data_IF_022251863534
#
_entry.id   IF_022251863534
#
_cell.length_a   1.000
_cell.length_b   1.000
_cell.length_c   1.000
_cell.angle_alpha   90.00
_cell.angle_beta   90.00
_cell.angle_gamma   90.00
#
_symmetry.space_group_name_H-M   'P 1'
#
loop_
_entity.id
_entity.type
_entity.pdbx_description
1 polymer ?
#
# COMPACT_ATOMS: atom_id res chain seq x y z
N UNK A 1 41.22 60.74 54.30
CA UNK A 1 41.20 60.58 53.03
C UNK A 1 40.97 58.66 52.85
N UNK A 2 39.39 58.34 52.98
CA UNK A 2 38.57 57.08 52.33
C UNK A 2 38.42 57.09 51.31
N UNK A 3 38.89 56.05 50.18
CA UNK A 3 38.85 55.41 48.98
C UNK A 3 37.62 54.31 48.88
N UNK A 4 36.72 54.60 48.81
CA UNK A 4 35.29 53.72 48.52
C UNK A 4 35.48 53.24 46.92
N UNK A 5 35.63 51.48 47.33
CA UNK A 5 35.97 50.52 45.81
C UNK A 5 35.13 50.17 45.85
N UNK A 6 33.38 50.30 44.96
CA UNK A 6 32.55 49.53 44.66
C UNK A 6 33.01 49.02 43.40
N UNK A 7 32.44 47.44 43.96
CA UNK A 7 32.75 46.13 42.83
C UNK A 7 31.48 46.13 42.32
N UNK A 8 31.24 46.21 41.29
CA UNK A 8 30.28 45.86 40.03
C UNK A 8 30.42 44.21 39.87
N UNK A 9 29.27 43.16 40.53
CA UNK A 9 28.93 42.26 39.61
C UNK A 9 28.49 42.50 38.95
N UNK A 10 28.99 41.96 37.96
CA UNK A 10 28.23 41.78 36.41
C UNK A 10 27.80 40.35 36.55
N UNK A 11 26.35 40.00 37.33
CA UNK A 11 26.16 38.68 36.75
C UNK A 11 25.82 38.26 34.77
N UNK A 12 26.54 37.45 34.12
CA UNK A 12 26.71 37.08 33.20
C UNK A 12 25.23 35.58 33.32
N UNK A 13 24.09 35.71 33.17
CA UNK A 13 23.07 34.74 32.62
C UNK A 13 23.32 33.80 31.54
N UNK A 14 24.17 32.70 31.86
CA UNK A 14 24.28 31.77 30.45
C UNK A 14 22.81 31.15 29.85
N UNK A 15 22.38 31.26 29.12
CA UNK A 15 21.19 30.36 28.48
C UNK A 15 22.05 28.76 28.46
N UNK A 16 21.39 28.05 28.97
CA UNK A 16 21.66 26.71 28.67
C UNK A 16 20.53 26.04 27.36
N UNK A 17 21.15 26.58 26.26
CA UNK A 17 21.06 25.66 24.83
C UNK A 17 20.10 23.93 25.30
N UNK A 18 19.31 23.45 25.67
CA UNK A 18 18.78 22.10 25.44
C UNK A 18 19.17 21.98 24.27
N UNK A 19 19.92 20.56 23.83
CA UNK A 19 20.12 20.20 22.39
C UNK A 19 18.59 19.27 22.21
N UNK A 20 18.08 19.74 21.21
CA UNK A 20 17.24 19.18 20.79
C UNK A 20 17.44 18.03 20.55
N UNK A 21 16.36 16.94 21.30
CA UNK A 21 16.53 15.22 20.18
C UNK A 21 16.09 15.27 19.16
N UNK A 22 17.32 15.62 17.91
CA UNK A 22 16.56 14.92 16.89
C UNK A 22 16.18 13.35 16.96
N UNK A 23 14.78 13.27 16.45
CA UNK A 23 14.53 11.88 16.64
C UNK A 23 14.80 11.09 15.45
N UNK A 24 15.82 10.52 15.49
CA UNK A 24 16.72 9.49 14.68
C UNK A 24 15.47 8.33 13.82
N UNK A 25 15.21 8.75 12.92
CA UNK A 25 14.61 8.43 11.71
C UNK A 25 15.01 6.82 11.77
N UNK A 26 14.20 6.08 12.32
CA UNK A 26 14.96 4.39 11.73
C UNK A 26 15.13 4.34 10.24
N UNK A 27 16.51 3.51 9.84
CA UNK A 27 17.66 3.51 8.87
C UNK A 27 16.32 2.49 8.43
N UNK A 28 15.75 3.34 6.69
CA UNK A 28 15.41 1.97 6.05
C UNK A 28 13.87 2.43 5.70
N UNK A 29 13.25 2.96 6.07
CA UNK A 29 11.52 3.54 5.58
C UNK A 29 12.29 4.62 4.17
N UNK A 30 11.41 4.60 2.76
CA UNK A 30 11.64 5.28 2.12
C UNK A 30 10.48 6.42 2.33
N UNK A 31 10.69 7.67 1.95
CA UNK A 31 9.97 8.50 2.69
C UNK A 31 8.74 8.86 1.78
N UNK A 32 8.84 8.05 0.22
CA UNK A 32 7.72 7.81 -0.92
C UNK A 32 6.62 6.81 -0.19
N UNK A 33 5.52 6.97 0.17
CA UNK A 33 4.63 6.18 -0.01
C UNK A 33 3.58 5.57 -0.82
N UNK A 34 3.14 4.35 -0.58
CA UNK A 34 2.06 4.48 -1.90
C UNK A 34 1.22 5.50 -2.44
N UNK A 35 1.06 6.07 -1.77
CA UNK A 35 -0.17 7.52 -2.13
C UNK A 35 0.49 8.46 -3.23
N UNK A 36 1.87 7.97 -3.49
CA UNK A 36 2.19 8.78 -4.55
C UNK A 36 2.19 8.42 -5.79
N UNK A 37 1.40 7.19 -5.70
CA UNK A 37 1.24 6.10 -7.04
C UNK A 37 -0.64 6.53 -7.92
N UNK A 38 -0.77 6.68 -8.84
CA UNK A 38 -2.26 6.18 -9.29
C UNK A 38 -2.02 4.91 -10.21
N UNK A 39 -2.98 4.12 -10.62
CA UNK A 39 -2.84 3.17 -11.69
C UNK A 39 -4.39 3.88 -12.92
N UNK A 40 -3.99 3.32 -13.93
CA UNK A 40 -5.19 3.57 -14.97
C UNK A 40 -6.19 2.96 -14.58
N UNK A 41 -7.90 3.54 -14.48
CA UNK A 41 -8.72 2.47 -14.27
C UNK A 41 -9.42 1.53 -15.70
N UNK A 42 -9.24 0.37 -15.59
CA UNK A 42 -9.92 -0.22 -16.87
C UNK A 42 -11.48 -0.31 -17.43
N UNK A 43 -11.81 0.88 -16.81
CA UNK A 43 -13.49 1.56 -17.09
C UNK A 43 -12.82 3.05 -17.77
N UNK A 44 -11.64 3.40 -17.71
CA UNK A 44 -11.23 4.78 -18.06
C UNK A 44 -11.07 5.23 -16.67
N UNK A 45 -10.40 6.68 -16.35
CA UNK A 45 -10.12 7.16 -15.27
C UNK A 45 -8.95 6.51 -14.67
N UNK A 46 -8.53 7.33 -13.86
CA UNK A 46 -7.53 7.18 -12.34
C UNK A 46 -8.07 7.01 -11.21
N UNK A 47 -7.04 5.65 -10.84
CA UNK A 47 -7.59 5.10 -9.03
C UNK A 47 -6.19 6.14 -8.73
N UNK A 48 -6.16 6.47 -8.06
CA UNK A 48 -5.11 7.30 -6.98
C UNK A 48 -5.13 6.86 -6.02
N UNK A 49 -3.93 6.33 -5.38
CA UNK A 49 -4.00 5.97 -4.12
C UNK A 49 -4.24 6.69 -3.36
N UNK A 50 -3.30 8.60 -3.34
CA UNK A 50 -3.76 9.25 -2.38
C UNK A 50 -5.59 9.51 -1.89
N UNK A 51 -6.01 8.93 -2.64
CA UNK A 51 -7.71 9.48 -2.44
C UNK A 51 -8.18 8.67 -1.59
N UNK A 52 -7.61 7.39 -1.13
CA UNK A 52 -7.76 6.64 0.06
C UNK A 52 -6.35 6.97 1.25
N UNK A 53 -5.96 8.03 1.10
CA UNK A 53 -5.15 8.34 2.22
C UNK A 53 -5.66 8.04 3.78
N UNK A 54 -5.46 7.73 5.08
CA UNK A 54 -5.45 7.44 6.29
C UNK A 54 -6.52 6.08 5.88
N UNK A 55 -6.76 5.08 5.15
CA UNK A 55 -7.35 3.84 4.74
C UNK A 55 -6.44 2.90 4.00
N UNK A 56 -6.86 1.37 4.73
CA UNK A 56 -5.81 0.33 4.44
C UNK A 56 -6.23 0.21 2.59
N UNK A 57 -5.47 -0.26 2.03
CA UNK A 57 -5.53 -0.73 0.69
C UNK A 57 -4.30 -1.93 0.37
N UNK A 58 -5.38 -2.56 -0.19
CA UNK A 58 -4.94 -4.05 -1.07
C UNK A 58 -5.07 -3.89 -2.18
N UNK A 59 -3.61 -3.99 -2.71
CA UNK A 59 -3.32 -3.74 -3.88
C UNK A 59 -2.82 -5.38 -4.96
N UNK A 60 -4.03 -5.99 -5.46
CA UNK A 60 -3.81 -7.45 -6.00
C UNK A 60 -3.50 -7.57 -7.10
N UNK A 61 -2.18 -8.31 -7.81
CA UNK A 61 -2.36 -8.31 -9.24
C UNK A 61 -3.04 -9.83 -9.98
N UNK A 62 -3.66 -9.81 -10.74
CA UNK A 62 -5.21 -10.45 -11.28
C UNK A 62 -4.80 -10.91 -12.82
N UNK A 63 -4.94 -11.85 -12.76
CA UNK A 63 -5.41 -12.52 -13.86
C UNK A 63 -6.66 -13.69 -14.31
N UNK A 64 -7.03 -13.81 -16.11
CA UNK A 64 -8.39 -14.48 -16.02
C UNK A 64 -8.59 -15.36 -16.16
N UNK A 65 -7.11 -16.36 -16.68
CA UNK A 65 -7.25 -17.83 -16.85
C UNK A 65 -6.11 -18.60 -16.05
N UNK A 66 -5.80 -18.10 -14.95
CA UNK A 66 -5.38 -18.80 -13.88
C UNK A 66 -5.91 -19.48 -12.71
N UNK A 67 -5.68 -20.56 -12.27
CA UNK A 67 -5.60 -21.54 -11.46
C UNK A 67 -6.28 -20.78 -10.41
N UNK A 68 -5.81 -19.76 -9.56
CA UNK A 68 -6.08 -19.13 -8.61
C UNK A 68 -6.91 -17.91 -8.93
N UNK A 69 -7.57 -17.54 -10.31
CA UNK A 69 -8.83 -17.12 -10.49
C UNK A 69 -10.01 -16.66 -9.64
N UNK A 70 -10.20 -17.84 -8.84
CA UNK A 70 -11.53 -18.29 -7.85
C UNK A 70 -11.32 -17.31 -6.79
N UNK A 71 -10.18 -16.60 -6.35
CA UNK A 71 -9.95 -16.04 -5.61
C UNK A 71 -10.47 -14.41 -5.62
N UNK A 72 -10.95 -14.35 -6.55
CA UNK A 72 -11.66 -12.72 -7.01
C UNK A 72 -13.02 -13.14 -6.44
N UNK A 73 -13.62 -14.35 -5.94
CA UNK A 73 -15.36 -14.46 -5.01
C UNK A 73 -14.24 -14.33 -3.39
N UNK A 74 -13.08 -14.67 -3.19
CA UNK A 74 -12.81 -14.23 -1.64
C UNK A 74 -12.66 -12.66 -1.67
N UNK A 75 -11.94 -12.22 -2.73
CA UNK A 75 -11.38 -10.60 -2.85
C UNK A 75 -13.52 -9.69 -2.92
N UNK A 76 -13.48 -10.23 -3.44
CA UNK A 76 -15.29 -9.91 -3.26
C UNK A 76 -16.11 -9.74 -1.91
N UNK A 77 -15.74 -11.16 -1.35
CA UNK A 77 -16.22 -10.74 0.33
C UNK A 77 -15.36 -10.40 1.10
N UNK A 78 -14.06 -10.13 0.87
CA UNK A 78 -13.31 -8.86 1.60
C UNK A 78 -13.53 -8.07 1.70
N UNK A 79 -13.97 -7.26 0.26
CA UNK A 79 -14.33 -5.92 -0.12
C UNK A 79 -16.00 -5.64 0.73
N UNK A 80 -16.69 -6.87 0.32
CA UNK A 80 -18.02 -6.79 0.84
C UNK A 80 -18.02 -6.30 2.00
N UNK A 81 -17.47 -6.96 3.28
CA UNK A 81 -17.38 -6.74 4.91
C UNK A 81 -16.78 -6.21 5.50
N UNK A 82 -15.36 -5.55 4.49
CA UNK A 82 -15.00 -4.56 4.76
C UNK A 82 -14.87 -2.69 4.27
N UNK A 83 -15.57 -3.08 3.34
CA UNK A 83 -15.28 -1.80 2.45
C UNK A 83 -16.10 -0.26 3.04
N UNK A 84 -17.16 -0.47 3.85
CA UNK A 84 -18.01 0.64 4.62
C UNK A 84 -17.21 0.78 6.21
N UNK A 85 -16.17 0.02 6.41
CA UNK A 85 -14.94 0.33 7.66
C UNK A 85 -14.05 0.56 7.33
N UNK A 86 -13.93 0.79 5.87
CA UNK A 86 -12.61 2.16 5.21
C UNK A 86 -11.78 0.69 4.16
N UNK A 87 -11.95 -0.37 3.66
CA UNK A 87 -10.95 -0.84 3.07
C UNK A 87 -10.67 -0.64 1.60
N UNK A 88 -9.89 -0.48 0.99
CA UNK A 88 -9.95 -0.44 -0.09
C UNK A 88 -9.30 -1.67 -1.02
N UNK A 89 -9.73 -2.00 -2.14
CA UNK A 89 -8.93 -2.91 -2.45
C UNK A 89 -8.65 -2.70 -4.21
N UNK A 90 -7.76 -2.56 -5.06
CA UNK A 90 -7.26 -2.47 -6.08
C UNK A 90 -6.73 -4.03 -6.61
N UNK A 91 -7.76 -4.05 -7.73
CA UNK A 91 -6.99 -5.40 -8.89
C UNK A 91 -6.28 -4.96 -9.87
N UNK A 92 -5.53 -5.52 -10.21
CA UNK A 92 -4.01 -5.05 -11.37
C UNK A 92 -4.16 -5.68 -12.20
N UNK A 93 -4.93 -5.96 -13.13
CA UNK A 93 -4.99 -7.08 -14.42
C UNK A 93 -3.51 -7.28 -15.04
N UNK A 94 -2.56 -8.66 -15.08
CA UNK A 94 -0.89 -8.72 -15.56
C UNK A 94 -0.83 -9.86 -16.17
N UNK A 95 -0.68 -9.69 -17.17
CA UNK A 95 0.26 -11.03 -18.46
C UNK A 95 1.22 -11.79 -17.82
N UNK A 96 1.72 -10.58 -16.88
CA UNK A 96 3.30 -11.23 -17.02
C UNK A 96 3.15 -12.78 -16.09
N UNK A 97 2.76 -13.79 -15.90
CA UNK A 97 2.57 -14.54 -15.11
C UNK A 97 1.89 -15.57 -15.67
N UNK A 98 3.01 -16.79 -16.84
CA UNK A 98 2.23 -17.57 -17.84
C UNK A 98 1.29 -16.76 -18.56
N UNK A 99 1.33 -16.14 -18.99
CA UNK A 99 0.72 -15.06 -20.25
C UNK A 99 -0.97 -15.43 -20.02
N UNK A 100 -1.18 -15.45 -18.73
CA UNK A 100 -2.93 -15.90 -18.13
C UNK A 100 -3.44 -14.45 -18.14
N UNK A 101 -3.48 -13.12 -18.31
CA UNK A 101 -4.29 -12.20 -18.65
C UNK A 101 -4.09 -11.83 -20.55
N UNK A 102 -4.37 -12.42 -21.19
CA UNK A 102 -4.39 -12.41 -23.18
C UNK A 102 -5.37 -11.28 -23.02
N UNK A 103 -6.39 -11.01 -22.64
CA UNK A 103 -7.73 -10.80 -23.09
C UNK A 103 -7.71 -8.91 -23.30
N UNK A 104 -8.58 -8.74 -23.44
CA UNK A 104 -9.47 -7.16 -23.58
C UNK A 104 -9.68 -6.23 -22.27
N UNK A 105 -10.20 -5.44 -22.40
CA UNK A 105 -10.35 -4.74 -21.01
C UNK A 105 -12.19 -5.66 -20.70
N UNK A 106 -12.66 -5.84 -22.24
CA UNK A 106 -13.82 -6.11 -22.22
C UNK A 106 -13.84 -7.52 -21.19
N UNK A 107 -13.11 -8.58 -21.91
CA UNK A 107 -12.63 -9.52 -21.48
C UNK A 107 -12.41 -10.24 -19.80
N UNK A 108 -11.67 -9.20 -19.63
CA UNK A 108 -11.24 -8.77 -18.26
C UNK A 108 -12.62 -8.90 -17.35
N UNK A 109 -13.15 -7.60 -17.86
CA UNK A 109 -14.28 -7.00 -16.76
C UNK A 109 -15.28 -8.35 -16.51
N UNK A 110 -15.67 -9.23 -18.15
CA UNK A 110 -16.75 -10.10 -17.88
C UNK A 110 -16.35 -11.21 -16.87
N UNK A 111 -14.74 -11.67 -16.85
CA UNK A 111 -14.19 -12.46 -15.98
C UNK A 111 -14.63 -11.74 -14.37
N UNK A 112 -14.38 -10.64 -14.17
CA UNK A 112 -14.25 -10.39 -12.63
C UNK A 112 -15.67 -10.48 -12.39
N UNK A 113 -16.36 -9.21 -13.63
CA UNK A 113 -17.97 -8.92 -13.03
C UNK A 113 -18.94 -9.64 -13.23
N UNK A 114 -18.97 -10.42 -14.57
CA UNK A 114 -20.03 -11.10 -14.90
C UNK A 114 -20.09 -12.82 -13.80
N UNK A 115 -18.51 -13.53 -13.71
CA UNK A 115 -18.03 -14.67 -13.30
C UNK A 115 -18.01 -14.48 -12.13
N UNK A 116 -17.50 -13.58 -11.63
CA UNK A 116 -17.34 -13.62 -9.49
C UNK A 116 -17.83 -12.41 -9.39
N UNK A 117 -18.31 -11.44 -9.78
CA UNK A 117 -19.06 -10.43 -8.93
C UNK A 117 -18.88 -9.02 -8.93
N UNK A 118 -17.63 -8.91 -9.07
CA UNK A 118 -16.42 -7.84 -8.87
C UNK A 118 -16.98 -6.48 -8.71
N UNK A 119 -16.93 -5.56 -7.31
CA UNK A 119 -17.60 -4.41 -7.55
C UNK A 119 -16.43 -3.63 -6.97
N UNK A 120 -14.92 -4.22 -6.84
CA UNK A 120 -13.88 -2.94 -6.47
C UNK A 120 -13.57 -2.74 -7.39
N UNK A 121 -12.78 -1.43 -7.69
CA UNK A 121 -12.08 -1.34 -8.63
C UNK A 121 -10.76 -1.74 -9.02
N UNK A 122 -10.89 -1.86 -10.64
CA UNK A 122 -10.08 -2.72 -11.75
C UNK A 122 -9.24 -1.99 -12.23
N UNK A 123 -7.60 -1.94 -12.06
CA UNK A 123 -7.03 -1.38 -12.86
C UNK A 123 -6.99 -1.67 -14.53
N UNK A 124 -6.64 -0.87 -15.33
CA UNK A 124 -6.12 -1.28 -16.60
C UNK A 124 -4.59 -1.83 -16.49
N UNK A 125 -4.75 -3.43 -17.64
CA UNK A 125 -3.78 -4.16 -17.46
C UNK A 125 -2.28 -3.98 -17.45
N UNK A 126 -1.62 -4.28 -16.19
CA UNK A 126 -0.20 -3.74 -16.26
C UNK A 126 0.45 -4.67 -15.72
N UNK A 127 2.06 -4.11 -16.09
CA UNK A 127 3.29 -4.85 -16.33
C UNK A 127 3.72 -4.58 -14.02
N UNK A 128 3.48 -6.23 -13.80
CA UNK A 128 3.78 -5.86 -12.39
C UNK A 128 5.49 -7.08 -11.94
N UNK A 129 6.23 -6.83 -12.76
CA UNK A 129 7.54 -7.27 -12.45
C UNK A 129 8.57 -6.56 -13.93
N UNK A 130 9.78 -6.75 -13.52
CA UNK A 130 10.78 -6.37 -14.80
C UNK A 130 10.86 -5.05 -14.59
N UNK A 131 11.72 -4.66 -15.93
CA UNK A 131 12.05 -3.26 -15.84
C UNK A 131 10.75 -2.08 -16.53
N UNK A 132 9.61 -2.73 -17.02
CA UNK A 132 8.48 -1.71 -17.56
C UNK A 132 7.85 -2.62 -16.12
N UNK A 133 8.01 -3.10 -14.98
CA UNK A 133 7.02 -2.24 -14.24
C UNK A 133 6.35 -1.49 -13.46
N UNK A 134 4.89 -1.26 -12.89
CA UNK A 134 4.46 -0.31 -13.25
C UNK A 134 4.87 0.33 -12.03
N UNK A 135 5.09 2.05 -11.72
CA UNK A 135 5.93 2.57 -10.49
C UNK A 135 5.23 2.21 -9.06
N UNK A 136 4.29 1.97 -8.91
CA UNK A 136 3.84 1.16 -7.74
C UNK A 136 4.64 -0.01 -7.33
N UNK A 137 4.74 -1.07 -8.58
CA UNK A 137 5.62 -2.25 -8.45
C UNK A 137 6.91 -2.47 -7.91
N UNK A 138 7.71 -0.93 -8.84
CA UNK A 138 8.64 -0.92 -8.34
C UNK A 138 9.52 -0.17 -7.29
N UNK A 139 8.27 0.34 -6.65
CA UNK A 139 8.21 1.09 -5.24
C UNK A 139 8.11 -0.02 -4.47
N UNK A 140 6.75 -0.85 -4.62
CA UNK A 140 7.07 -2.23 -3.85
C UNK A 140 8.16 -3.13 -3.55
N UNK A 141 9.00 -3.62 -4.82
CA UNK A 141 10.07 -4.60 -4.97
C UNK A 141 11.20 -3.83 -4.40
N UNK A 142 11.28 -2.29 -3.94
CA UNK A 142 12.97 -1.81 -3.09
C UNK A 142 12.54 -1.94 -1.60
N UNK A 143 10.96 -1.27 -1.09
CA UNK A 143 10.55 -1.67 -0.15
C UNK A 143 10.64 -3.16 0.88
N UNK A 144 10.26 -4.03 -0.39
CA UNK A 144 9.98 -5.07 0.22
C UNK A 144 10.52 -6.32 -1.16
N UNK A 145 11.98 -6.45 -1.13
CA UNK A 145 12.46 -7.15 -2.26
C UNK A 145 12.51 -8.53 -2.21
N UNK A 146 12.43 -9.48 -1.11
CA UNK A 146 12.51 -10.42 -1.11
C UNK A 146 10.80 -11.28 -1.22
N UNK A 147 9.84 -9.90 -0.79
CA UNK A 147 8.66 -10.22 -0.89
C UNK A 147 7.66 -9.82 -2.26
N UNK A 148 8.30 -9.78 -3.55
CA UNK A 148 7.99 -9.54 -4.72
C UNK A 148 7.00 -10.60 -5.40
N UNK A 149 6.43 -10.41 -6.04
CA UNK A 149 4.98 -11.04 -6.82
C UNK A 149 6.01 -12.22 -7.38
N UNK A 150 5.62 -13.51 -7.56
CA UNK A 150 5.95 -14.42 -7.95
C UNK A 150 4.70 -15.39 -8.88
N UNK A 151 3.87 -14.64 -8.84
CA UNK A 151 2.45 -15.55 -9.52
C UNK A 151 1.58 -14.20 -9.54
N UNK A 152 0.74 -14.73 -10.09
CA UNK A 152 -1.04 -13.92 -10.10
C UNK A 152 -1.46 -13.88 -8.56
N UNK A 153 -2.24 -12.73 -8.09
CA UNK A 153 -2.95 -13.03 -6.72
C UNK A 153 -2.10 -12.92 -5.39
N UNK A 154 -1.26 -12.25 -6.10
CA UNK A 154 0.04 -11.89 -4.70
C UNK A 154 -0.98 -10.28 -4.46
N UNK A 155 -0.65 -10.29 -2.84
CA UNK A 155 -1.40 -9.01 -2.40
C UNK A 155 -0.75 -7.97 -1.31
N UNK A 156 -0.52 -7.24 -1.74
CA UNK A 156 0.28 -5.97 -1.06
C UNK A 156 -0.87 -5.27 -0.03
N UNK A 157 -0.94 -5.28 1.07
CA UNK A 157 -1.83 -4.76 2.27
C UNK A 157 -0.73 -2.94 2.00
N UNK A 158 -1.43 -2.24 1.93
CA UNK A 158 -0.89 -0.98 2.34
C UNK A 158 -1.46 -0.44 3.89
N UNK A 159 -0.67 -0.44 4.50
CA UNK A 159 -1.43 0.56 5.69
C UNK A 159 -1.74 2.44 5.67
N UNK A 160 -2.59 2.36 6.48
CA UNK A 160 -2.97 3.63 7.18
C UNK A 160 -1.92 4.94 6.25
N UNK A 161 -0.88 4.71 7.01
CA UNK A 161 0.27 5.53 6.55
C UNK A 161 0.98 5.70 5.39
N UNK A 162 -0.08 4.66 4.48
CA UNK A 162 0.83 4.45 2.67
C UNK A 162 2.14 3.62 3.34
N UNK A 163 2.52 3.14 4.12
CA UNK A 163 3.44 2.08 3.84
C UNK A 163 2.94 0.60 3.82
N UNK A 164 3.87 -0.62 3.28
CA UNK A 164 3.54 -1.64 3.14
C UNK A 164 3.46 -2.04 4.74
N UNK A 165 1.96 -2.56 4.97
CA UNK A 165 2.01 -3.35 6.45
C UNK A 165 2.30 -4.41 6.27
N UNK A 166 1.76 -5.70 5.17
CA UNK A 166 1.79 -6.88 5.38
C UNK A 166 1.61 -7.37 3.60
N UNK A 167 2.23 -8.17 3.42
CA UNK A 167 2.33 -9.30 1.74
C UNK A 167 2.08 -10.18 1.99
N UNK A 168 1.06 -10.79 0.91
CA UNK A 168 1.00 -12.11 1.04
C UNK A 168 0.87 -12.73 -0.20
N UNK A 169 1.66 -13.71 -0.20
CA UNK A 169 1.73 -14.85 -1.58
C UNK A 169 0.27 -15.24 -2.17
N UNK A 170 0.32 -15.47 -3.72
CA UNK A 170 -0.71 -15.80 -3.91
C UNK A 170 -1.36 -17.24 -3.56
N UNK A 171 -0.48 -18.37 -2.77
CA UNK A 171 -1.35 -19.36 -1.76
C UNK A 171 -2.20 -18.93 -0.75
N UNK A 172 -2.25 -17.72 -0.16
CA UNK A 172 -2.79 -17.17 0.94
C UNK A 172 -4.26 -16.65 0.29
N UNK A 173 -5.35 -17.52 0.96
CA UNK A 173 -6.33 -16.96 -0.16
C UNK A 173 -6.94 -15.34 0.73
N UNK A 174 -7.36 -14.95 0.48
CA UNK A 174 -8.25 -13.74 0.52
C UNK A 174 -9.00 -13.45 2.05
N UNK A 175 -9.80 -14.53 2.42
CA UNK A 175 -10.18 -14.72 3.77
C UNK A 175 -9.55 -15.88 4.67
N UNK A 176 -8.36 -15.69 4.27
CA UNK A 176 -7.30 -16.71 5.20
C UNK A 176 -7.07 -15.15 6.55
N UNK A 177 -7.33 -16.04 7.79
CA UNK A 177 -7.21 -15.14 8.90
C UNK A 177 -6.14 -14.23 9.03
N UNK A 178 -5.20 -14.45 8.27
CA UNK A 178 -4.14 -14.08 8.07
C UNK A 178 -3.94 -12.62 7.54
N UNK A 179 -5.03 -12.59 6.50
CA UNK A 179 -5.66 -11.24 5.58
C UNK A 179 -6.18 -10.46 6.39
N UNK A 180 -7.52 -11.67 7.16
CA UNK A 180 -8.48 -10.99 7.70
C UNK A 180 -7.39 -9.71 8.93
N UNK A 181 -6.63 -10.61 9.79
CA UNK A 181 -6.25 -9.91 11.08
C UNK A 181 -5.23 -8.83 10.47
N UNK A 182 -4.38 -8.76 9.52
CA UNK A 182 -4.18 -7.87 9.32
C UNK A 182 -4.78 -6.15 8.77
N UNK A 183 -6.07 -6.69 7.96
CA UNK A 183 -6.79 -5.61 7.59
C UNK A 183 -7.93 -5.15 8.75
N UNK A 184 -8.28 -6.40 9.82
CA UNK A 184 -8.87 -5.47 10.48
C UNK A 184 -8.25 -4.47 11.83
N UNK A 185 -6.56 -4.91 11.98
CA UNK A 185 -5.60 -4.10 12.47
C UNK A 185 -5.15 -2.84 11.64
N UNK A 186 -5.45 -2.87 10.85
CA UNK A 186 -5.30 -1.56 10.08
C UNK A 186 -6.35 -0.51 9.98
N UNK A 187 -7.87 -1.08 9.91
CA UNK A 187 -8.96 -0.21 10.36
C UNK A 187 -8.98 0.01 11.60
N UNK A 188 -8.77 -0.70 12.82
CA UNK A 188 -9.39 -0.38 14.14
C UNK A 188 -7.64 0.26 14.26
N UNK A 189 -6.73 0.74 13.73
CA UNK A 189 -5.65 1.69 14.32
C UNK A 189 -5.86 2.62 14.34
N UNK A 190 -5.92 3.79 15.49
CA UNK A 190 -5.71 4.81 15.88
C UNK A 190 -4.70 6.02 15.67
N UNK A 191 -5.22 6.76 14.80
CA UNK A 191 -3.37 7.65 14.77
C UNK A 191 -3.10 8.44 15.85
#
# INVERSE_FOLDING_TARGET
MSTDRRQLLTLVAGALAAPSLARAQSPGMSRVTAFAFSFAGLEGGDIRLSEYAGKPILVVNTASLCGYTPQYAGLQQLWTRYHDRGLMIVGVPSNDFGAQEPGTPIDIMKTAHDDYGVTFPLAAKAEVKGRNAHPFYKWAAVERPVETPRWNFHKYLIGRDGHIAAVFPTEIEPMDARVIDAVVKELDRVE
#
